data_IF_769195824798
#
_entry.id   IF_769195824798
#
_cell.length_a   1.000
_cell.length_b   1.000
_cell.length_c   1.000
_cell.angle_alpha   90.00
_cell.angle_beta   90.00
_cell.angle_gamma   90.00
#
_symmetry.space_group_name_H-M   'P 1'
#
loop_
_entity.id
_entity.type
_entity.pdbx_description
1 polymer ?
#
# COMPACT_ATOMS: atom_id res chain seq x y z
N UNK A 1 -27.63 1.33 -30.04
CA UNK A 1 -27.29 1.39 -32.04
C UNK A 1 -25.90 -0.28 -31.77
N UNK A 2 -24.39 0.28 -31.07
CA UNK A 2 -23.59 -0.26 -31.18
C UNK A 2 -23.71 -2.08 -30.74
N UNK A 3 -24.33 -2.34 -29.76
CA UNK A 3 -24.94 -4.03 -29.42
C UNK A 3 -25.92 -4.19 -30.58
N UNK A 4 -26.75 -3.27 -31.09
CA UNK A 4 -27.78 -3.97 -32.71
C UNK A 4 -26.38 -4.19 -33.84
N UNK A 5 -26.05 -3.47 -33.64
CA UNK A 5 -24.91 -3.95 -35.29
C UNK A 5 -23.50 -4.69 -34.90
N UNK A 6 -23.53 -5.03 -33.54
CA UNK A 6 -22.37 -6.09 -33.29
C UNK A 6 -23.40 -7.40 -33.42
N UNK A 7 -24.46 -7.29 -33.21
CA UNK A 7 -25.22 -8.30 -33.17
C UNK A 7 -25.09 -9.25 -34.89
N UNK A 8 -25.44 -8.00 -35.64
CA UNK A 8 -25.35 -8.57 -37.24
C UNK A 8 -23.87 -8.83 -37.53
N UNK A 9 -22.82 -8.54 -36.84
CA UNK A 9 -21.99 -9.50 -37.35
C UNK A 9 -21.15 -10.72 -36.42
N UNK A 10 -21.71 -10.63 -35.75
CA UNK A 10 -21.15 -11.84 -34.56
C UNK A 10 -20.77 -13.17 -35.46
N UNK A 11 -20.86 -13.49 -36.45
CA UNK A 11 -20.62 -14.65 -37.12
C UNK A 11 -19.34 -14.28 -37.52
N UNK A 12 -18.52 -13.43 -37.96
CA UNK A 12 -17.26 -13.10 -38.02
C UNK A 12 -16.59 -12.91 -36.75
N UNK A 13 -15.11 -13.78 -36.82
CA UNK A 13 -14.18 -14.11 -35.31
C UNK A 13 -13.43 -12.68 -35.11
N UNK A 14 -13.82 -12.55 -34.13
CA UNK A 14 -12.90 -11.39 -33.75
C UNK A 14 -11.16 -11.36 -33.92
N UNK A 15 -11.02 -10.57 -34.57
CA UNK A 15 -9.26 -10.39 -34.99
C UNK A 15 -8.54 -9.35 -34.75
N UNK A 16 -7.53 -9.53 -34.17
CA UNK A 16 -6.56 -8.21 -33.93
C UNK A 16 -6.04 -8.09 -34.95
N UNK A 17 -6.43 -6.62 -35.25
CA UNK A 17 -5.97 -5.79 -36.36
C UNK A 17 -4.17 -5.84 -36.65
N UNK A 18 -3.78 -6.22 -37.98
CA UNK A 18 -2.28 -5.91 -38.01
C UNK A 18 -1.96 -4.89 -38.32
N UNK A 19 -0.43 -4.62 -37.26
CA UNK A 19 0.24 -3.04 -37.12
C UNK A 19 -0.11 -2.29 -38.80
N UNK A 20 0.55 -3.52 -39.88
CA UNK A 20 0.87 -2.60 -41.59
C UNK A 20 -0.69 -2.13 -41.34
N UNK A 21 -2.04 -2.88 -41.71
CA UNK A 21 -3.10 -2.24 -42.20
C UNK A 21 -4.11 -1.39 -41.30
N UNK A 22 -3.14 -1.31 -39.69
CA UNK A 22 -4.09 -0.88 -38.91
C UNK A 22 -3.73 0.77 -38.99
N UNK A 23 -2.31 0.95 -39.45
CA UNK A 23 -2.05 2.00 -39.72
C UNK A 23 -2.77 2.64 -41.31
N UNK A 24 -2.35 1.65 -42.10
CA UNK A 24 -3.13 1.87 -43.83
C UNK A 24 -4.56 2.88 -43.37
N UNK A 25 -5.40 2.42 -42.34
CA UNK A 25 -6.74 2.57 -41.76
C UNK A 25 -6.90 4.03 -41.34
N UNK A 26 -5.86 4.41 -40.90
CA UNK A 26 -5.81 5.46 -40.40
C UNK A 26 -5.32 6.43 -41.08
N UNK A 27 -4.41 6.37 -42.14
CA UNK A 27 -4.22 6.95 -42.94
C UNK A 27 -4.95 7.18 -44.52
N UNK A 28 -6.03 6.41 -44.59
CA UNK A 28 -7.29 5.76 -45.48
C UNK A 28 -7.86 7.11 -45.90
N UNK A 29 -9.36 7.15 -46.51
CA UNK A 29 -10.11 7.58 -47.15
C UNK A 29 -11.40 8.03 -46.27
N UNK A 30 -11.34 6.97 -45.37
CA UNK A 30 -12.63 7.29 -44.65
C UNK A 30 -12.68 8.24 -43.39
N UNK A 31 -12.52 9.82 -43.71
CA UNK A 31 -12.66 11.09 -42.88
C UNK A 31 -13.38 11.35 -42.20
N UNK A 32 -14.17 9.98 -41.57
CA UNK A 32 -15.38 10.30 -40.33
C UNK A 32 -14.77 10.65 -39.16
N UNK A 33 -15.41 11.60 -38.42
CA UNK A 33 -14.59 11.58 -37.10
C UNK A 33 -14.72 10.37 -36.04
N UNK A 34 -16.27 10.14 -36.45
CA UNK A 34 -16.38 8.31 -35.64
C UNK A 34 -15.56 7.54 -35.82
N UNK A 35 -14.90 6.80 -37.19
CA UNK A 35 -14.34 6.34 -37.64
C UNK A 35 -13.01 6.45 -37.04
N UNK A 36 -12.71 7.82 -37.02
CA UNK A 36 -10.94 8.08 -36.43
C UNK A 36 -10.55 7.98 -34.83
N UNK A 37 -12.06 8.31 -33.99
CA UNK A 37 -12.45 8.11 -32.98
C UNK A 37 -12.32 6.44 -32.32
N UNK A 38 -13.21 6.01 -33.16
CA UNK A 38 -12.92 4.32 -33.33
C UNK A 38 -12.04 3.94 -33.55
N UNK A 39 -11.00 4.13 -34.36
CA UNK A 39 -9.09 3.82 -34.59
C UNK A 39 -9.04 4.11 -33.19
N UNK A 40 -9.00 5.04 -32.89
CA UNK A 40 -8.00 5.26 -32.10
C UNK A 40 -8.34 4.76 -30.50
N UNK A 41 -9.52 4.52 -30.46
CA UNK A 41 -9.83 3.62 -29.20
C UNK A 41 -9.75 2.04 -29.45
N UNK A 42 -9.39 1.23 -30.64
CA UNK A 42 -8.58 0.29 -30.82
C UNK A 42 -7.04 -0.05 -30.65
N UNK A 43 -6.48 0.90 -31.25
CA UNK A 43 -5.23 1.24 -31.02
C UNK A 43 -5.03 1.48 -28.84
N UNK A 44 -5.43 2.41 -28.60
CA UNK A 44 -5.33 2.27 -26.92
C UNK A 44 -5.59 1.20 -26.12
N UNK A 45 -6.84 0.52 -26.89
CA UNK A 45 -6.98 -1.10 -26.30
C UNK A 45 -5.79 -2.12 -26.79
N UNK A 46 -5.39 -1.79 -28.12
CA UNK A 46 -4.13 -2.81 -27.82
C UNK A 46 -2.83 -2.56 -27.15
N UNK A 47 -2.59 -0.89 -26.93
CA UNK A 47 -1.30 -0.59 -26.74
C UNK A 47 -1.47 -0.93 -24.80
N UNK A 48 -2.82 -1.05 -24.52
CA UNK A 48 -3.01 -1.07 -22.91
C UNK A 48 -2.81 0.53 -22.72
N UNK A 49 -2.78 1.59 -22.95
CA UNK A 49 -3.18 3.06 -22.86
C UNK A 49 -4.33 3.12 -22.68
N UNK A 50 -5.05 3.66 -21.90
CA UNK A 50 -6.15 4.04 -21.26
C UNK A 50 -7.26 5.03 -22.56
N UNK A 51 -8.25 5.03 -22.58
CA UNK A 51 -9.16 5.40 -23.56
C UNK A 51 -9.48 6.56 -23.59
N UNK A 52 -8.05 7.66 -22.90
CA UNK A 52 -8.16 9.04 -23.51
C UNK A 52 -7.61 9.53 -24.81
N UNK A 53 -8.55 10.27 -25.53
CA UNK A 53 -8.22 10.88 -26.36
C UNK A 53 -6.26 11.74 -26.72
N UNK A 54 -5.86 12.67 -27.80
CA UNK A 54 -5.35 12.96 -28.24
C UNK A 54 -5.19 14.63 -27.63
N UNK A 55 -5.78 14.65 -26.47
CA UNK A 55 -5.31 16.02 -25.73
C UNK A 55 -4.35 15.39 -24.74
N UNK A 56 -2.55 16.65 -24.82
CA UNK A 56 -1.86 16.73 -24.45
C UNK A 56 -1.80 16.36 -22.91
N UNK A 57 -1.18 16.07 -22.01
CA UNK A 57 -0.89 15.74 -20.46
C UNK A 57 -2.05 15.31 -19.83
N UNK A 58 -2.91 14.17 -20.20
CA UNK A 58 -3.78 13.39 -19.31
C UNK A 58 -3.98 12.16 -19.55
N UNK A 59 -2.72 11.41 -20.04
CA UNK A 59 -2.71 10.00 -20.44
C UNK A 59 -1.72 9.52 -19.84
N UNK A 60 -0.70 9.68 -18.86
CA UNK A 60 -0.43 8.53 -18.92
C UNK A 60 -0.66 7.89 -17.62
N UNK A 61 -1.07 6.33 -17.87
CA UNK A 61 -1.71 5.70 -16.62
C UNK A 61 -1.00 5.65 -15.34
N UNK A 62 -0.84 6.60 -14.65
CA UNK A 62 0.44 6.91 -13.50
C UNK A 62 -0.18 5.07 -12.67
N UNK A 63 0.26 4.56 -13.36
CA UNK A 63 0.41 2.90 -12.86
C UNK A 63 1.23 3.28 -11.10
N UNK A 64 0.81 3.57 -10.05
CA UNK A 64 1.30 3.58 -8.85
C UNK A 64 1.32 2.23 -8.84
N UNK A 65 2.43 1.41 -8.31
CA UNK A 65 2.58 0.28 -7.66
C UNK A 65 2.02 -0.33 -6.31
N UNK A 66 0.90 -0.80 -5.37
CA UNK A 66 0.16 -0.98 -4.88
C UNK A 66 0.50 -0.93 -3.41
N UNK A 67 2.41 -1.41 -3.73
CA UNK A 67 3.09 -1.03 -2.40
C UNK A 67 2.97 0.13 -2.00
N UNK A 68 3.94 1.22 -3.04
CA UNK A 68 3.93 2.23 -2.91
C UNK A 68 2.72 2.73 -2.21
N UNK A 69 1.78 2.65 -3.05
CA UNK A 69 0.09 3.86 -2.73
C UNK A 69 -0.10 3.54 -1.38
N UNK A 70 0.17 1.73 -0.98
CA UNK A 70 -0.05 1.65 0.28
C UNK A 70 0.20 2.14 1.58
N UNK A 71 1.45 2.39 1.24
CA UNK A 71 2.66 3.20 2.70
C UNK A 71 2.09 4.78 2.54
N UNK A 72 1.72 5.11 1.09
CA UNK A 72 0.93 6.28 0.95
C UNK A 72 0.20 7.22 1.81
N UNK A 73 -0.90 5.71 1.70
CA UNK A 73 -2.17 5.83 2.01
C UNK A 73 -2.09 5.92 4.27
N UNK A 74 -1.32 4.26 4.44
CA UNK A 74 -0.88 4.76 5.76
C UNK A 74 -0.32 6.10 6.52
N UNK A 75 0.62 6.60 5.61
CA UNK A 75 1.09 7.95 5.55
C UNK A 75 -0.18 9.19 6.14
N UNK A 76 -0.97 9.22 5.15
CA UNK A 76 -2.17 10.06 4.83
C UNK A 76 -2.61 9.81 6.52
N UNK A 77 -2.95 8.62 7.25
CA UNK A 77 -3.94 8.23 7.79
C UNK A 77 -3.25 8.73 9.27
N UNK A 78 -2.18 8.38 8.96
CA UNK A 78 -0.85 8.80 10.54
C UNK A 78 -0.80 9.96 10.56
N UNK A 79 -0.76 10.60 9.72
CA UNK A 79 -0.67 12.71 9.16
C UNK A 79 -1.61 13.08 10.24
N UNK A 80 -2.58 12.27 9.84
CA UNK A 80 -4.11 12.45 10.49
C UNK A 80 -4.18 12.35 12.28
N UNK A 81 -3.23 11.05 12.59
CA UNK A 81 -3.18 10.48 14.08
C UNK A 81 -2.02 11.50 14.30
N UNK A 82 -0.84 11.37 14.00
CA UNK A 82 -0.14 12.84 14.65
C UNK A 82 -0.75 14.55 15.07
N UNK A 83 -1.30 14.50 13.76
CA UNK A 83 -2.37 15.82 14.10
C UNK A 83 -3.18 15.94 15.13
N UNK A 84 -3.68 14.78 15.49
CA UNK A 84 -5.13 14.86 16.67
C UNK A 84 -4.22 14.89 17.91
N UNK A 85 -2.82 14.19 18.13
CA UNK A 85 -1.75 13.58 19.71
C UNK A 85 -1.14 14.94 19.83
N UNK A 86 -1.11 16.05 18.29
CA UNK A 86 0.63 16.55 18.96
C UNK A 86 2.07 15.69 18.31
N UNK A 87 2.19 14.84 17.72
CA UNK A 87 3.01 14.03 17.60
C UNK A 87 3.58 14.73 16.47
N UNK A 88 4.82 14.04 16.07
CA UNK A 88 5.71 14.84 14.89
C UNK A 88 6.20 13.51 13.82
N UNK A 89 5.83 13.40 12.80
CA UNK A 89 5.76 12.19 11.68
C UNK A 89 7.03 12.50 10.74
N UNK A 90 7.33 11.72 10.81
CA UNK A 90 8.55 11.47 9.89
C UNK A 90 9.01 10.22 8.71
N UNK A 91 8.47 10.40 7.87
CA UNK A 91 8.68 9.56 6.40
C UNK A 91 9.70 9.16 5.54
N UNK A 92 9.50 7.58 5.51
CA UNK A 92 10.86 7.06 4.65
C UNK A 92 11.21 7.44 3.30
N UNK A 93 9.85 7.72 2.17
CA UNK A 93 9.85 7.95 1.17
C UNK A 93 10.48 9.60 0.78
N UNK A 94 10.25 10.31 2.43
CA UNK A 94 10.98 11.53 2.27
C UNK A 94 12.65 11.47 2.52
N UNK A 95 13.12 10.41 3.16
CA UNK A 95 14.50 10.10 3.60
C UNK A 95 14.57 10.71 4.96
N UNK A 96 13.87 11.01 5.58
CA UNK A 96 13.62 11.35 6.69
C UNK A 96 13.99 10.48 8.27
N UNK A 97 13.51 9.38 7.47
CA UNK A 97 13.98 7.96 8.88
C UNK A 97 15.16 7.46 8.60
N UNK A 98 15.95 8.05 7.66
CA UNK A 98 17.64 7.20 7.62
C UNK A 98 18.08 7.02 8.43
N UNK A 99 18.46 5.82 8.53
CA UNK A 99 19.33 5.30 9.88
C UNK A 99 20.39 4.94 9.33
N UNK A 100 22.03 5.28 9.48
CA UNK A 100 23.00 5.01 8.28
C UNK A 100 23.59 3.47 9.66
N UNK A 101 24.05 2.59 8.77
CA UNK A 101 24.80 1.21 9.40
C UNK A 101 26.52 1.73 9.10
N UNK A 102 26.78 1.87 10.03
CA UNK A 102 28.43 2.10 9.94
C UNK A 102 29.18 0.57 10.07
N UNK A 103 29.93 0.23 8.57
CA UNK A 103 30.81 -1.00 8.64
C UNK A 103 32.04 -0.60 9.21
N UNK A 104 32.64 -1.48 9.42
CA UNK A 104 34.04 -1.67 9.60
C UNK A 104 34.43 -3.07 8.79
N UNK A 105 35.60 -2.55 7.57
CA UNK A 105 35.55 -1.62 6.83
C UNK A 105 34.52 -0.91 6.34
N UNK A 106 34.25 0.38 6.24
CA UNK A 106 33.34 1.11 5.62
C UNK A 106 32.67 0.73 4.65
N UNK A 107 33.49 -0.11 3.45
CA UNK A 107 33.66 -0.37 1.96
C UNK A 107 33.13 -1.68 1.81
N UNK A 108 32.51 -2.51 2.85
CA UNK A 108 32.46 -3.62 2.73
C UNK A 108 30.79 -4.07 2.99
N UNK A 109 30.40 -3.24 3.32
CA UNK A 109 28.68 -3.67 3.67
C UNK A 109 27.72 -3.55 2.80
N UNK A 110 27.01 -4.98 2.20
CA UNK A 110 25.95 -4.80 1.59
C UNK A 110 24.80 -3.89 1.88
N UNK A 111 24.44 -3.17 3.26
CA UNK A 111 23.28 -2.31 3.31
C UNK A 111 24.12 -1.15 4.08
N UNK A 112 23.48 -0.01 2.92
CA UNK A 112 24.12 1.09 4.00
C UNK A 112 23.13 1.83 4.90
N UNK A 113 22.10 1.64 5.43
CA UNK A 113 20.85 2.02 5.94
C UNK A 113 20.03 1.33 6.29
N UNK A 114 19.21 1.39 7.60
CA UNK A 114 18.01 1.11 7.71
C UNK A 114 16.88 1.83 7.43
N UNK A 115 15.67 1.75 6.79
CA UNK A 115 14.85 2.88 6.19
C UNK A 115 13.44 2.67 6.58
N UNK A 116 13.07 2.72 7.93
CA UNK A 116 11.37 2.50 8.26
C UNK A 116 10.19 3.46 7.76
N UNK A 117 9.63 3.42 7.20
CA UNK A 117 8.53 3.96 6.45
C UNK A 117 8.06 5.24 7.26
N UNK A 118 7.60 4.99 8.30
CA UNK A 118 6.52 5.74 8.83
C UNK A 118 7.31 5.97 10.82
N UNK A 119 8.07 6.84 10.76
CA UNK A 119 8.05 7.32 12.24
C UNK A 119 7.55 8.02 12.90
N UNK A 120 6.98 8.16 13.79
CA UNK A 120 5.82 8.83 14.91
C UNK A 120 6.11 9.37 16.30
N UNK A 121 6.74 10.49 16.64
CA UNK A 121 7.23 10.90 18.06
C UNK A 121 6.18 10.68 18.36
N UNK A 122 6.13 11.14 19.79
CA UNK A 122 5.20 11.79 20.52
C UNK A 122 5.52 11.67 22.24
N UNK A 123 5.69 13.12 22.84
CA UNK A 123 6.54 12.62 24.58
C UNK A 123 6.75 11.94 25.17
N UNK A 124 8.04 11.17 24.34
CA UNK A 124 9.43 10.10 24.24
C UNK A 124 8.48 8.63 24.00
N UNK A 125 7.75 8.71 23.51
CA UNK A 125 7.00 7.42 22.98
C UNK A 125 7.36 7.83 21.59
N UNK A 126 7.86 6.68 20.70
CA UNK A 126 8.36 6.53 19.24
C UNK A 126 7.42 5.03 18.94
N UNK A 127 6.47 5.41 18.03
CA UNK A 127 6.17 4.55 17.24
C UNK A 127 6.27 4.24 15.76
N UNK A 128 7.14 3.44 15.52
CA UNK A 128 7.55 3.10 14.12
C UNK A 128 6.61 1.95 13.21
N UNK A 129 6.66 2.80 12.17
CA UNK A 129 5.03 1.91 11.77
C UNK A 129 5.73 1.36 10.13
N UNK A 130 5.75 0.65 9.47
CA UNK A 130 5.83 -0.25 8.31
C UNK A 130 4.82 -1.12 7.56
N UNK A 131 4.50 -0.31 6.29
CA UNK A 131 2.96 -0.85 5.60
C UNK A 131 3.26 -2.20 4.73
N UNK A 132 2.67 -3.20 4.49
CA UNK A 132 2.74 -4.28 4.27
C UNK A 132 1.39 -4.29 3.17
N UNK A 133 1.73 -4.43 1.62
CA UNK A 133 0.27 -4.66 0.83
C UNK A 133 0.51 -5.84 0.70
N UNK A 134 -0.10 -7.06 1.52
CA UNK A 134 -0.24 -8.03 1.17
C UNK A 134 -1.72 -8.91 1.50
N UNK A 135 -2.11 -9.63 0.43
CA UNK A 135 -3.72 -10.18 0.47
C UNK A 135 -3.94 -11.02 1.31
N UNK A 136 -2.77 -11.66 2.39
CA UNK A 136 -2.68 -12.42 3.45
C UNK A 136 -3.34 -12.46 5.01
N UNK A 137 -3.82 -10.53 5.03
CA UNK A 137 -4.37 -10.06 6.04
C UNK A 137 -5.63 -10.89 6.57
N UNK A 138 -6.63 -11.54 5.05
CA UNK A 138 -7.96 -11.77 5.55
C UNK A 138 -7.88 -13.27 5.92
N UNK A 139 -6.70 -14.33 5.33
CA UNK A 139 -6.06 -15.49 5.90
C UNK A 139 -5.88 -15.75 6.70
N UNK A 140 -4.98 -14.55 7.07
CA UNK A 140 -4.62 -14.52 8.65
C UNK A 140 -5.94 -14.54 9.63
N UNK A 141 -7.10 -14.54 9.07
CA UNK A 141 -8.23 -14.07 10.14
C UNK A 141 -8.88 -15.24 9.89
N UNK A 142 -9.10 -15.84 9.04
CA UNK A 142 -9.99 -16.92 8.67
C UNK A 142 -9.49 -18.38 8.73
N UNK A 143 -8.57 -18.20 8.88
CA UNK A 143 -7.42 -19.92 9.89
C UNK A 143 -7.01 -19.65 10.87
N UNK A 144 -6.87 -20.53 11.72
CA UNK A 144 -5.83 -20.79 13.17
C UNK A 144 -4.62 -20.47 12.35
N UNK A 145 -3.63 -19.79 13.12
CA UNK A 145 -1.91 -19.19 12.55
C UNK A 145 -2.04 -20.49 11.92
N UNK A 146 -1.80 -22.23 12.81
CA UNK A 146 -1.35 -23.14 12.28
C UNK A 146 -2.01 -24.22 10.93
N UNK A 147 -2.82 -23.20 10.40
CA UNK A 147 -3.24 -23.75 8.58
C UNK A 147 -3.06 -22.69 7.96
N UNK A 148 -2.46 -21.62 8.16
CA UNK A 148 -1.52 -20.73 7.40
C UNK A 148 -0.47 -21.58 6.35
N UNK A 149 -0.15 -21.29 5.00
CA UNK A 149 1.12 -22.01 4.30
C UNK A 149 2.59 -21.59 4.61
N UNK A 150 2.84 -22.50 5.10
CA UNK A 150 4.14 -22.06 5.63
C UNK A 150 5.09 -20.78 4.59
N UNK A 151 5.19 -20.61 3.33
CA UNK A 151 5.42 -19.54 2.82
C UNK A 151 5.14 -18.05 3.40
N UNK A 152 3.51 -18.15 4.23
CA UNK A 152 2.93 -17.23 4.29
C UNK A 152 3.51 -16.66 5.66
N UNK A 153 3.53 -17.81 6.65
CA UNK A 153 4.30 -17.60 7.55
C UNK A 153 5.33 -17.09 7.75
N UNK A 154 6.64 -17.58 6.41
CA UNK A 154 7.46 -17.00 6.71
C UNK A 154 8.27 -15.73 6.20
N UNK A 155 6.97 -15.24 5.33
CA UNK A 155 6.99 -13.66 5.12
C UNK A 155 6.53 -12.95 6.06
N UNK A 156 5.86 -13.65 6.77
CA UNK A 156 5.05 -12.50 8.30
C UNK A 156 6.30 -12.45 9.22
N UNK A 157 6.88 -13.45 9.59
CA UNK A 157 8.14 -13.60 10.40
C UNK A 157 9.28 -12.20 9.59
N UNK A 158 9.44 -12.44 8.39
CA UNK A 158 10.56 -11.39 8.12
C UNK A 158 9.89 -10.17 8.46
N UNK A 159 8.72 -9.87 8.20
CA UNK A 159 7.96 -8.52 8.09
C UNK A 159 8.03 -8.08 9.95
N UNK A 160 7.84 -8.91 10.56
CA UNK A 160 8.52 -9.08 12.17
C UNK A 160 9.54 -8.82 12.57
N UNK A 161 10.66 -9.45 11.60
CA UNK A 161 12.18 -9.28 11.97
C UNK A 161 12.30 -7.94 11.33
N UNK A 162 12.24 -7.69 10.69
CA UNK A 162 12.22 -6.16 10.13
C UNK A 162 11.69 -4.86 10.84
N UNK A 163 10.28 -5.03 11.27
CA UNK A 163 10.11 -3.97 11.98
C UNK A 163 10.89 -3.84 13.65
N UNK A 164 10.80 -5.10 13.91
CA UNK A 164 11.98 -5.12 14.94
C UNK A 164 13.40 -4.71 14.96
N UNK A 165 14.00 -4.91 13.48
CA UNK A 165 15.04 -4.25 13.33
C UNK A 165 14.93 -2.88 13.83
N UNK A 166 14.31 -2.38 13.18
CA UNK A 166 13.52 -0.51 13.55
C UNK A 166 13.59 -0.23 14.93
N UNK A 167 13.02 -1.11 15.68
CA UNK A 167 12.68 -0.49 17.39
C UNK A 167 14.37 -1.03 17.81
N UNK A 168 15.48 -0.96 17.04
CA UNK A 168 16.45 -0.91 18.10
C UNK A 168 17.00 0.29 17.77
N UNK A 169 16.76 1.05 16.69
CA UNK A 169 17.37 2.14 16.49
C UNK A 169 16.93 3.80 17.09
N UNK A 170 15.43 2.96 17.29
CA UNK A 170 15.08 4.69 18.14
C UNK A 170 16.00 4.69 20.15
N UNK A 171 15.85 6.17 20.06
CA UNK A 171 16.22 6.13 21.65
C UNK A 171 15.27 5.90 22.91
N UNK A 172 14.10 5.97 22.16
CA UNK A 172 12.94 6.48 23.72
C UNK A 172 12.69 5.37 24.41
N UNK A 173 11.80 5.70 25.39
CA UNK A 173 12.24 4.96 26.86
C UNK A 173 11.30 3.68 26.19
N UNK A 174 10.14 4.69 25.31
CA UNK A 174 8.81 3.26 24.92
C UNK A 174 8.83 3.31 23.83
N UNK A 175 8.79 2.31 23.11
CA UNK A 175 9.26 1.82 21.53
C UNK A 175 7.61 1.16 20.77
N UNK A 176 7.31 1.21 20.13
CA UNK A 176 5.82 0.57 19.78
C UNK A 176 6.71 0.67 17.96
N UNK A 177 6.42 -1.29 17.85
CA UNK A 177 6.82 -1.42 16.53
C UNK A 177 5.42 -1.61 15.97
N UNK A 178 5.05 -1.06 14.54
CA UNK A 178 3.48 -1.50 14.47
C UNK A 178 3.50 -2.01 12.52
N UNK A 179 2.79 -2.75 12.66
CA UNK A 179 2.68 -3.36 11.43
C UNK A 179 1.02 -2.99 10.79
N UNK A 180 1.41 -2.55 9.39
CA UNK A 180 -0.03 -2.17 9.17
C UNK A 180 -0.46 -3.08 7.91
N UNK A 181 -1.84 -3.27 7.58
CA UNK A 181 -1.97 -3.98 6.58
C UNK A 181 -3.25 -3.62 5.70
N UNK A 182 -3.79 -3.73 4.73
CA UNK A 182 -4.75 -3.13 4.17
C UNK A 182 -5.69 -4.84 4.37
N UNK A 183 -7.17 -4.40 4.25
CA UNK A 183 -8.33 -4.83 4.65
C UNK A 183 -9.45 -4.39 4.06
N UNK A 184 -10.57 -5.56 3.78
CA UNK A 184 -11.90 -4.84 3.24
C UNK A 184 -12.57 -3.57 4.54
N UNK A 185 -13.46 -3.08 3.95
CA UNK A 185 -13.90 -2.39 4.90
C UNK A 185 -15.01 -3.08 5.65
N UNK A 186 -15.81 -4.02 5.28
CA UNK A 186 -16.59 -4.83 5.84
C UNK A 186 -15.96 -5.86 7.01
N UNK A 187 -14.48 -6.52 6.96
CA UNK A 187 -13.56 -6.72 7.39
C UNK A 187 -13.57 -5.56 8.77
N UNK A 188 -12.92 -4.26 8.55
CA UNK A 188 -12.66 -3.37 9.48
C UNK A 188 -13.83 -3.12 9.94
N UNK A 189 -14.84 -2.85 9.68
CA UNK A 189 -16.27 -2.74 10.67
C UNK A 189 -16.27 -3.99 11.47
N UNK A 190 -16.08 -5.00 10.69
CA UNK A 190 -15.93 -5.96 11.84
C UNK A 190 -15.07 -5.97 13.40
N UNK A 191 -14.05 -5.76 12.40
CA UNK A 191 -12.71 -5.59 13.77
C UNK A 191 -13.00 -4.68 14.88
N UNK A 192 -13.68 -3.52 14.16
CA UNK A 192 -14.14 -2.24 15.34
C UNK A 192 -14.85 -2.64 16.15
N UNK A 193 -16.25 -3.15 15.50
CA UNK A 193 -17.02 -3.20 16.67
C UNK A 193 -17.08 -4.53 17.64
N UNK A 194 -15.83 -5.76 17.49
CA UNK A 194 -14.87 -6.10 18.14
C UNK A 194 -14.26 -5.58 19.17
N UNK A 195 -13.68 -4.75 18.87
CA UNK A 195 -12.46 -3.80 19.53
C UNK A 195 -11.14 -4.77 19.35
N UNK A 196 -11.33 -5.13 17.78
CA UNK A 196 -10.18 -6.29 17.65
C UNK A 196 -9.32 -5.37 16.33
N UNK A 197 -9.39 -3.87 16.30
CA UNK A 197 -8.75 -3.32 15.12
C UNK A 197 -7.10 -3.91 15.07
N UNK A 198 -6.66 -3.61 16.52
CA UNK A 198 -5.29 -3.79 16.78
C UNK A 198 -5.15 -5.16 17.26
N UNK A 199 -4.13 -6.15 17.08
CA UNK A 199 -3.65 -7.06 17.93
C UNK A 199 -1.89 -6.46 18.38
N UNK A 200 -1.88 -6.52 19.74
CA UNK A 200 -1.31 -6.18 20.98
C UNK A 200 -0.20 -7.64 21.35
N UNK A 201 1.06 -7.42 21.17
CA UNK A 201 2.35 -8.09 21.84
C UNK A 201 3.49 -7.31 22.12
N UNK A 202 4.18 -7.69 22.82
CA UNK A 202 5.21 -7.35 23.72
C UNK A 202 6.35 -8.46 23.55
N UNK A 203 7.88 -7.83 23.20
CA UNK A 203 8.99 -8.50 23.77
C UNK A 203 9.55 -7.50 25.00
N UNK A 204 10.33 -8.45 25.48
CA UNK A 204 11.39 -7.74 26.75
C UNK A 204 12.60 -7.57 25.91
N UNK A 205 13.47 -6.57 25.90
CA UNK A 205 14.71 -6.92 25.34
C UNK A 205 15.94 -6.03 26.36
N UNK A 206 16.09 -6.83 27.51
CA UNK A 206 16.94 -5.87 28.41
C UNK A 206 16.30 -5.45 29.39
N UNK A 207 16.73 -3.58 29.37
CA UNK A 207 15.90 -2.81 30.28
C UNK A 207 14.38 -2.14 29.42
N UNK A 208 14.46 -2.26 28.06
CA UNK A 208 13.47 -2.01 27.12
C UNK A 208 12.03 -2.81 26.95
N UNK A 209 11.25 -2.25 26.67
CA UNK A 209 9.91 -2.68 26.37
C UNK A 209 9.82 -2.31 24.77
N UNK A 210 9.51 -3.32 23.99
CA UNK A 210 9.00 -3.31 22.46
C UNK A 210 7.89 -3.56 22.63
N UNK A 211 6.68 -2.61 22.25
CA UNK A 211 5.16 -2.88 21.86
C UNK A 211 5.72 -3.34 20.35
N UNK A 212 4.46 -4.19 19.93
CA UNK A 212 4.23 -5.02 19.00
C UNK A 212 2.77 -4.80 18.85
N UNK A 213 2.78 -4.14 17.48
CA UNK A 213 1.12 -3.77 17.25
C UNK A 213 1.26 -4.52 15.55
N UNK A 214 -0.19 -5.16 15.66
CA UNK A 214 -0.36 -5.50 13.73
C UNK A 214 -2.29 -4.75 14.18
N UNK A 215 -2.01 -3.61 13.02
CA UNK A 215 -3.26 -3.40 11.99
C UNK A 215 -3.81 -3.51 11.22
N UNK A 216 -4.91 -3.51 11.15
CA UNK A 216 -6.02 -3.57 9.52
C UNK A 216 -6.54 -2.55 9.69
N UNK A 217 -6.00 -1.90 8.41
CA UNK A 217 -6.89 -0.38 7.69
C UNK A 217 -7.60 -0.75 6.44
N UNK A 218 -8.92 -0.01 6.28
CA UNK A 218 -9.19 -0.37 4.96
C UNK A 218 -8.97 0.95 3.80
N UNK A 219 -9.20 1.32 3.20
CA UNK A 219 -8.67 1.57 1.78
C UNK A 219 -9.92 2.75 1.58
N UNK A 220 -10.57 3.36 2.36
CA UNK A 220 -11.67 3.93 2.44
C UNK A 220 -11.21 5.68 2.41
N UNK A 221 -12.40 6.35 1.84
CA UNK A 221 -12.07 8.24 1.76
C UNK A 221 -12.35 8.43 3.26
N UNK A 222 -12.83 7.61 3.92
CA UNK A 222 -12.99 8.49 5.40
C UNK A 222 -11.98 7.91 6.53
N UNK A 223 -10.46 8.57 5.77
CA UNK A 223 -9.37 8.85 6.73
C UNK A 223 -9.53 9.50 8.49
N UNK A 224 -10.42 10.53 8.63
CA UNK A 224 -10.26 10.86 10.15
C UNK A 224 -10.85 9.36 11.24
N UNK A 225 -11.75 9.15 10.41
CA UNK A 225 -12.75 7.86 11.12
C UNK A 225 -11.37 6.83 11.37
N UNK A 226 -11.00 6.64 10.90
CA UNK A 226 -9.88 5.19 10.65
C UNK A 226 -8.85 5.96 11.77
N UNK A 227 -8.32 7.12 11.58
CA UNK A 227 -7.10 7.65 12.35
C UNK A 227 -7.92 7.80 13.86
N UNK A 228 -9.15 8.36 13.91
CA UNK A 228 -9.20 8.80 15.73
C UNK A 228 -9.74 7.51 16.50
N UNK A 229 -9.71 5.98 15.32
CA UNK A 229 -9.78 4.53 16.00
C UNK A 229 -8.57 4.12 16.16
N UNK A 230 -7.71 4.03 15.39
CA UNK A 230 -6.35 4.05 15.26
C UNK A 230 -5.79 5.15 16.48
N UNK A 231 -5.99 6.12 16.60
CA UNK A 231 -5.15 6.82 17.91
C UNK A 231 -5.93 6.56 19.40
N UNK A 232 -6.92 5.51 19.34
CA UNK A 232 -7.23 5.23 20.77
C UNK A 232 -6.53 4.29 20.91
N UNK A 233 -6.23 3.17 20.04
CA UNK A 233 -6.13 1.61 19.66
C UNK A 233 -4.41 2.02 19.83
N UNK A 234 -3.69 2.61 19.56
CA UNK A 234 -1.97 2.65 19.48
C UNK A 234 -1.36 2.96 20.72
N UNK A 235 -2.22 4.21 20.86
CA UNK A 235 -1.49 4.93 22.22
C UNK A 235 -2.46 4.39 23.49
N UNK A 236 -3.33 3.43 23.76
CA UNK A 236 -3.56 3.36 25.03
C UNK A 236 -2.96 2.20 25.35
N UNK A 237 -2.65 3.16 27.33
CA UNK A 237 -1.69 2.07 27.94
C UNK A 237 -2.24 0.71 28.30
N UNK A 238 -1.45 -0.36 27.91
CA UNK A 238 -1.90 -1.48 28.57
C UNK A 238 -1.87 -1.42 29.95
N UNK A 239 -3.39 -2.12 30.16
CA UNK A 239 -3.75 -2.42 31.09
C UNK A 239 -3.23 -3.77 31.96
#
# INVERSE_FOLDING_TARGET
LCLRLLEQVRQVPPKEPEPLRFQSWLRGPLKTDVFRDGLLAIEWTIEETGLAGLADLQGLPWMMPMEEFFEAWVEAIFAQVARHTGGQLHVGRKRETICPIVWNPPYAGSQKYILPDLVLERGGETLIIDAKFKGHWEELQLGRWSMLDEAVRENHRTDLLQVLAYSTVAESKTITSCLVYPCTFETWDWLRRQGRIVYRGSLRAGTRTIGLLLVAVPMIARLNEVATELQKCCFAEPN
#
